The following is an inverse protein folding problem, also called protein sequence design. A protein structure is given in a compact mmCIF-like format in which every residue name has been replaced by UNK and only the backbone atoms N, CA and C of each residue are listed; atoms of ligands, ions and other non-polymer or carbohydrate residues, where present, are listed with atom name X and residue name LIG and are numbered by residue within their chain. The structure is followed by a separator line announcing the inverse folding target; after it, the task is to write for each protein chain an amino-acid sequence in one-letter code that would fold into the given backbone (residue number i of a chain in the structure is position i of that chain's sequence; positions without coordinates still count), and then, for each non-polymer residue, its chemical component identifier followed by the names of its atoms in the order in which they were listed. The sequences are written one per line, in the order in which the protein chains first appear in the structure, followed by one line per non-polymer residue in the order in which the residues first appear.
data_IF_834071036155
#
_entry.id   IF_834071036155
#
_cell.length_a   1.000
_cell.length_b   1.000
_cell.length_c   1.000
_cell.angle_alpha   90.00
_cell.angle_beta   90.00
_cell.angle_gamma   90.00
#
_symmetry.space_group_name_H-M   'P 1'
#
loop_
_entity.id
_entity.type
_entity.pdbx_description
1 polymer ?
#
# COMPACT_ATOMS: atom_id res chain seq x y z
N UNK A 1 -0.10 20.11 -6.97
CA UNK A 1 -0.89 19.65 -6.70
C UNK A 1 -1.00 19.46 -5.06
N UNK A 2 0.35 19.02 -3.97
CA UNK A 2 0.16 19.21 -2.57
C UNK A 2 -0.23 20.70 -2.36
N UNK A 3 0.75 21.41 -2.80
CA UNK A 3 0.54 23.10 -2.63
C UNK A 3 -0.83 23.49 -2.96
N UNK A 4 -1.56 23.10 -3.84
CA UNK A 4 -3.03 23.66 -4.18
C UNK A 4 -3.85 22.85 -3.14
N UNK A 5 -3.62 22.04 -2.59
CA UNK A 5 -4.97 20.87 -1.72
C UNK A 5 -4.01 21.33 -0.27
N UNK A 6 -2.82 22.08 0.28
CA UNK A 6 -2.53 22.76 1.24
C UNK A 6 -3.09 23.70 2.01
N UNK A 7 -3.43 24.91 0.91
CA UNK A 7 -4.19 26.11 0.57
C UNK A 7 -5.52 26.21 0.85
N UNK A 8 -6.16 25.22 0.97
CA UNK A 8 -7.86 24.88 0.98
C UNK A 8 -8.44 24.07 2.41
N UNK A 9 -7.27 24.04 3.16
CA UNK A 9 -7.75 23.34 4.34
C UNK A 9 -7.87 24.32 5.32
N UNK A 10 -9.26 24.58 6.43
CA UNK A 10 -9.07 26.19 7.11
C UNK A 10 -8.46 25.70 8.40
N UNK A 11 -7.78 24.51 8.90
CA UNK A 11 -7.01 24.51 9.59
C UNK A 11 -5.71 23.94 9.75
N UNK A 12 -4.40 24.45 9.81
CA UNK A 12 -3.37 23.72 9.11
C UNK A 12 -2.06 23.38 10.32
N UNK A 13 -1.23 23.00 10.46
CA UNK A 13 -0.10 22.92 11.35
C UNK A 13 0.42 21.45 11.00
N UNK A 14 2.04 22.21 10.77
CA UNK A 14 2.74 20.56 9.88
C UNK A 14 4.06 20.25 10.30
N UNK A 15 4.97 18.60 10.53
CA UNK A 15 5.76 18.50 11.16
C UNK A 15 6.45 17.85 10.62
N UNK A 16 7.41 18.60 9.63
CA UNK A 16 8.38 17.65 8.47
C UNK A 16 9.37 17.25 9.25
N UNK A 17 10.56 16.06 8.62
CA UNK A 17 11.51 15.62 9.47
C UNK A 17 12.02 15.20 8.50
N UNK A 18 12.46 16.08 7.37
CA UNK A 18 13.21 15.53 6.02
C UNK A 18 13.97 16.95 5.21
N UNK A 19 12.96 17.37 5.18
CA UNK A 19 12.44 18.49 3.68
C UNK A 19 12.77 19.94 3.79
N UNK A 20 13.52 20.47 3.33
CA UNK A 20 13.29 21.89 3.09
C UNK A 20 12.21 22.61 2.31
N UNK A 21 11.18 22.06 2.61
CA UNK A 21 9.81 22.46 2.00
C UNK A 21 9.28 23.82 2.00
N UNK A 22 9.99 24.69 0.74
CA UNK A 22 9.22 26.06 0.53
C UNK A 22 7.93 26.18 0.55
N UNK A 23 7.01 26.18 2.15
CA UNK A 23 6.07 26.47 2.06
C UNK A 23 5.56 27.80 2.82
N UNK A 24 4.54 28.92 1.70
CA UNK A 24 4.57 30.13 1.89
C UNK A 24 2.98 30.10 2.51
N UNK A 25 2.60 30.13 3.21
CA UNK A 25 0.87 30.66 3.75
C UNK A 25 1.43 30.78 5.35
N UNK A 26 -0.31 31.28 5.94
CA UNK A 26 0.04 32.07 6.83
C UNK A 26 -0.34 31.33 8.14
N UNK A 27 -1.27 29.77 7.46
CA UNK A 27 -1.64 28.74 8.09
C UNK A 27 -0.83 27.36 8.35
N UNK A 28 0.49 27.59 7.81
CA UNK A 28 1.33 26.32 7.67
C UNK A 28 2.66 26.85 9.06
N UNK A 29 2.92 26.13 9.78
CA UNK A 29 3.98 26.01 10.51
C UNK A 29 4.66 24.81 10.08
N UNK A 30 5.77 25.37 10.01
CA UNK A 30 7.15 24.17 10.06
C UNK A 30 7.68 23.82 11.01
N UNK A 31 7.97 22.82 11.73
CA UNK A 31 8.91 22.07 12.52
C UNK A 31 10.23 21.40 11.44
N UNK A 32 10.95 21.90 12.21
CA UNK A 32 12.82 21.25 11.04
C UNK A 32 13.51 20.55 12.33
N UNK A 33 13.31 19.16 11.91
CA UNK A 33 14.25 17.82 12.48
C UNK A 33 15.02 17.34 12.24
N UNK A 34 15.41 17.87 10.62
CA UNK A 34 16.55 16.74 10.25
C UNK A 34 17.75 17.99 10.24
N UNK A 35 17.74 19.23 10.11
CA UNK A 35 18.88 20.14 9.89
C UNK A 35 19.83 20.26 10.82
N UNK A 36 19.63 20.29 11.79
CA UNK A 36 20.47 19.77 13.41
C UNK A 36 20.26 18.89 14.27
N UNK A 37 20.21 17.73 13.74
CA UNK A 37 19.91 16.24 14.39
C UNK A 37 20.76 16.01 15.87
N UNK A 38 21.80 16.51 15.33
CA UNK A 38 23.61 16.42 16.36
C UNK A 38 23.55 17.64 17.33
N UNK A 39 22.37 18.77 17.13
CA UNK A 39 22.38 19.68 18.42
C UNK A 39 23.92 20.87 17.93
N UNK A 40 24.36 20.49 16.86
CA UNK A 40 25.75 21.79 16.47
C UNK A 40 25.64 23.03 16.32
N UNK A 41 24.20 23.39 16.00
CA UNK A 41 23.74 24.80 15.98
C UNK A 41 23.48 25.64 17.12
N UNK A 42 23.95 25.81 18.06
CA UNK A 42 23.79 26.70 18.99
C UNK A 42 22.80 27.70 19.39
N UNK A 43 22.53 28.29 17.65
CA UNK A 43 21.61 29.47 18.03
C UNK A 43 20.20 28.99 17.71
N UNK A 44 20.35 27.74 17.33
CA UNK A 44 18.91 27.13 17.39
C UNK A 44 17.84 26.34 18.10
N UNK A 45 17.04 26.96 18.95
CA UNK A 45 16.37 26.13 19.79
C UNK A 45 16.46 24.79 19.49
N UNK A 46 16.52 23.75 20.08
CA UNK A 46 16.47 22.25 19.67
C UNK A 46 14.93 22.02 20.16
N UNK A 47 13.81 21.90 19.40
CA UNK A 47 12.54 21.55 19.09
C UNK A 47 12.80 20.04 20.07
N UNK A 48 11.95 19.71 20.76
CA UNK A 48 11.37 18.17 20.51
C UNK A 48 10.33 17.77 20.13
N UNK A 49 10.18 16.40 19.57
CA UNK A 49 9.20 15.59 18.76
C UNK A 49 7.62 16.05 20.25
N UNK A 50 8.25 15.65 21.35
CA UNK A 50 6.96 15.81 22.40
C UNK A 50 5.98 17.07 22.94
N UNK A 51 7.31 18.02 22.93
CA UNK A 51 7.30 19.73 23.26
C UNK A 51 6.11 20.11 21.67
N UNK A 52 6.59 19.63 20.16
CA UNK A 52 5.65 20.11 19.54
C UNK A 52 4.72 19.72 19.31
N UNK A 53 4.24 18.01 19.92
CA UNK A 53 2.92 17.57 19.78
C UNK A 53 2.26 18.23 21.20
N UNK A 54 2.50 18.15 22.04
CA UNK A 54 1.93 19.07 23.16
C UNK A 54 1.28 20.60 22.48
N UNK A 55 1.78 21.68 21.73
CA UNK A 55 1.24 22.53 21.24
C UNK A 55 0.49 22.35 20.47
N UNK A 56 0.21 21.61 19.78
CA UNK A 56 -1.18 21.53 18.80
C UNK A 56 -2.32 21.54 19.60
N UNK A 57 -3.45 22.01 18.92
CA UNK A 57 -5.00 22.50 18.88
C UNK A 57 -5.80 21.97 18.31
N UNK A 58 -6.83 21.83 19.01
CA UNK A 58 -7.87 20.87 17.89
C UNK A 58 -7.88 21.93 16.53
N UNK A 59 -8.67 21.16 15.79
CA UNK A 59 -8.59 21.00 14.39
C UNK A 59 -7.22 20.46 13.57
N UNK A 60 -6.09 20.70 13.97
CA UNK A 60 -4.96 20.58 13.38
C UNK A 60 -4.55 19.31 12.65
N UNK A 61 -4.16 19.51 11.53
CA UNK A 61 -3.91 18.44 10.93
C UNK A 61 -1.47 18.19 10.75
N UNK A 62 -1.56 17.18 11.64
CA UNK A 62 -0.42 16.94 11.17
C UNK A 62 -0.05 16.13 10.19
N UNK A 63 1.20 16.40 9.23
CA UNK A 63 1.82 15.60 8.24
C UNK A 63 3.37 15.54 8.65
N UNK A 64 4.20 13.97 8.61
CA UNK A 64 4.99 14.03 8.76
C UNK A 64 5.91 13.29 7.45
N UNK A 65 6.71 13.71 6.86
CA UNK A 65 6.93 13.00 5.41
C UNK A 65 7.90 11.61 6.17
N UNK A 66 9.12 11.27 7.17
CA UNK A 66 10.10 10.31 6.77
C UNK A 66 9.93 9.39 8.79
N UNK A 67 8.88 8.91 8.80
CA UNK A 67 8.66 7.76 10.18
C UNK A 67 9.69 7.44 10.04
N UNK A 68 10.42 6.95 9.45
CA UNK A 68 11.86 6.19 9.21
C UNK A 68 12.99 6.87 10.47
N UNK A 69 13.02 8.09 9.96
CA UNK A 69 13.82 8.99 10.18
C UNK A 69 13.34 9.29 12.15
N UNK A 70 12.15 9.25 11.75
CA UNK A 70 11.69 9.64 13.77
C UNK A 70 12.22 8.16 14.30
N UNK A 71 12.30 7.45 14.25
CA UNK A 71 12.76 5.85 14.81
C UNK A 71 14.17 5.72 14.89
N UNK A 72 14.86 6.13 13.63
CA UNK A 72 16.22 6.14 13.46
C UNK A 72 16.62 6.95 14.98
N UNK A 73 16.36 8.23 14.86
CA UNK A 73 16.91 9.26 16.09
C UNK A 73 16.27 9.41 17.22
N UNK A 74 14.96 8.82 17.40
CA UNK A 74 14.07 9.05 19.01
C UNK A 74 14.39 7.60 19.27
N UNK A 75 14.33 6.73 18.71
CA UNK A 75 13.93 5.07 19.17
C UNK A 75 12.32 5.01 18.60
N UNK A 76 12.27 3.67 18.43
CA UNK A 76 11.03 3.11 18.21
C UNK A 76 10.03 3.30 19.07
N UNK A 77 10.27 3.08 20.52
CA UNK A 77 9.84 2.97 21.51
C UNK A 77 8.94 4.82 21.78
N UNK A 78 9.89 5.55 21.91
CA UNK A 78 9.30 7.01 21.78
C UNK A 78 8.64 7.11 20.60
N UNK A 79 8.68 6.93 19.72
CA UNK A 79 8.23 7.74 18.86
C UNK A 79 6.49 6.93 18.46
N UNK A 80 6.69 5.65 18.69
CA UNK A 80 5.28 5.20 18.90
C UNK A 80 4.59 5.15 20.47
N UNK A 81 5.36 5.91 21.42
CA UNK A 81 4.32 6.80 22.40
C UNK A 81 4.27 7.79 22.38
N UNK A 82 4.54 8.87 21.20
CA UNK A 82 4.34 10.10 20.57
C UNK A 82 3.26 10.16 20.14
N UNK A 83 3.37 9.20 19.08
CA UNK A 83 1.99 9.26 17.67
C UNK A 83 1.08 8.40 18.51
N UNK A 84 0.92 7.74 19.28
CA UNK A 84 -0.35 7.00 20.25
C UNK A 84 -0.64 8.28 20.80
N UNK A 85 0.23 9.40 21.58
CA UNK A 85 -0.28 10.71 22.48
C UNK A 85 -1.09 11.28 21.35
N UNK A 86 -0.56 11.86 20.29
CA UNK A 86 -1.35 12.36 18.67
C UNK A 86 -2.70 11.94 18.78
N UNK A 87 -2.78 10.83 18.51
CA UNK A 87 -3.83 10.05 18.14
C UNK A 87 -5.12 9.84 19.32
N UNK A 88 -4.57 9.78 20.65
CA UNK A 88 -5.33 10.38 21.80
C UNK A 88 -5.92 11.71 22.07
N UNK A 89 -4.98 12.81 21.69
CA UNK A 89 -5.14 13.89 21.96
C UNK A 89 -6.55 14.70 21.23
N UNK A 90 -7.27 14.99 22.20
CA UNK A 90 -8.53 15.32 21.60
C UNK A 90 -8.27 16.69 20.86
N UNK A 91 -8.63 16.49 19.38
CA UNK A 91 -8.45 17.69 19.00
C UNK A 91 -7.29 17.93 17.74
N UNK A 92 -6.87 16.73 17.59
CA UNK A 92 -6.02 16.55 15.96
C UNK A 92 -6.74 15.72 15.32
N UNK A 93 -7.48 16.52 13.74
CA UNK A 93 -8.50 16.25 13.05
C UNK A 93 -7.22 15.04 12.11
N UNK A 94 -5.93 14.93 11.91
CA UNK A 94 -6.30 13.99 10.87
C UNK A 94 -4.64 14.10 11.08
N UNK A 95 -3.65 13.05 11.40
CA UNK A 95 -1.78 12.37 11.12
C UNK A 95 -1.58 12.01 9.83
N UNK A 96 -0.84 12.57 9.25
CA UNK A 96 -0.40 11.87 7.44
C UNK A 96 0.75 11.60 7.96
N UNK A 97 1.29 10.26 7.82
CA UNK A 97 2.63 10.00 8.08
C UNK A 97 2.94 9.30 7.20
N UNK A 98 4.14 9.29 6.34
CA UNK A 98 5.25 8.40 5.13
C UNK A 98 6.12 7.57 5.78
N UNK A 99 6.04 6.19 5.38
CA UNK A 99 7.28 5.31 5.80
C UNK A 99 7.96 5.03 5.21
N UNK A 100 9.05 5.72 5.04
CA UNK A 100 10.06 4.39 4.13
C UNK A 100 10.61 2.96 4.26
N UNK A 101 10.04 2.02 3.93
CA UNK A 101 10.01 0.84 4.03
C UNK A 101 11.71 0.01 3.88
N UNK A 102 12.57 0.73 2.85
CA UNK A 102 13.68 0.38 2.09
C UNK A 102 14.70 0.84 3.15
N UNK A 103 14.28 1.91 4.64
CA UNK A 103 15.19 2.36 4.98
C UNK A 103 15.52 1.65 6.53
N UNK A 104 14.44 0.60 6.85
CA UNK A 104 14.21 -0.20 8.11
C UNK A 104 14.78 -1.54 7.71
N UNK A 105 15.61 -2.30 8.67
CA UNK A 105 15.48 -3.99 7.94
C UNK A 105 14.40 -4.76 8.81
N UNK A 106 13.71 -4.12 10.18
CA UNK A 106 13.00 -4.95 10.42
C UNK A 106 11.36 -4.40 9.83
N UNK A 107 11.45 -4.34 8.41
CA UNK A 107 10.12 -3.39 8.29
C UNK A 107 8.76 -3.98 8.42
N UNK A 108 9.04 -5.57 8.39
CA UNK A 108 7.34 -6.41 8.37
C UNK A 108 6.99 -6.43 10.16
N UNK A 109 7.91 -6.26 11.35
CA UNK A 109 7.64 -5.94 12.53
C UNK A 109 7.08 -4.33 12.63
N UNK A 110 7.76 -3.69 12.20
CA UNK A 110 7.98 -2.16 12.60
C UNK A 110 6.30 -1.72 11.73
N UNK A 111 6.12 -2.18 10.47
CA UNK A 111 4.95 -1.68 9.80
C UNK A 111 3.76 -2.42 10.30
N UNK A 112 3.44 -3.46 11.50
CA UNK A 112 2.66 -3.94 11.93
C UNK A 112 2.54 -3.08 13.56
N UNK A 113 3.59 -2.30 13.84
CA UNK A 113 2.62 -1.54 14.90
C UNK A 113 2.52 -0.29 14.54
N UNK A 114 2.50 -0.01 13.33
CA UNK A 114 2.14 1.55 13.06
C UNK A 114 0.48 1.03 12.48
N UNK A 115 0.68 0.02 12.10
CA UNK A 115 -0.60 -0.57 10.99
C UNK A 115 -1.67 -0.47 12.28
N UNK A 116 -1.49 -0.95 13.31
CA UNK A 116 -2.41 -0.80 14.52
C UNK A 116 -2.38 0.25 15.35
N UNK A 117 -1.77 1.70 14.82
CA UNK A 117 -2.13 3.05 15.45
C UNK A 117 -3.27 3.34 14.24
N UNK A 118 -2.80 3.03 12.53
CA UNK A 118 -3.66 3.31 11.66
C UNK A 118 -4.89 3.23 11.66
N UNK A 119 -5.77 4.29 10.74
CA UNK A 119 -7.12 3.39 10.03
C UNK A 119 -7.25 3.31 8.76
N UNK A 120 -6.34 4.33 8.13
CA UNK A 120 -5.87 3.90 6.67
C UNK A 120 -4.39 3.84 6.45
N UNK A 121 -4.22 2.97 5.85
CA UNK A 121 -2.65 2.59 5.34
C UNK A 121 -2.95 2.11 3.72
N UNK A 122 -2.10 2.99 3.44
CA UNK A 122 -1.45 3.06 2.01
C UNK A 122 -0.24 2.34 1.77
N UNK A 123 -0.38 1.71 0.80
CA UNK A 123 1.14 0.97 0.40
C UNK A 123 1.28 1.02 -0.94
N UNK A 124 2.65 1.64 -1.57
CA UNK A 124 2.62 2.22 -3.23
C UNK A 124 3.71 0.62 -3.75
N UNK A 125 3.11 0.00 -4.74
CA UNK A 125 3.88 -0.81 -5.24
C UNK A 125 5.04 -0.34 -6.31
N UNK A 126 6.10 -0.41 -6.39
CA UNK A 126 6.96 -0.51 -7.31
C UNK A 126 6.28 -0.71 -8.76
N UNK A 127 6.62 0.06 -9.85
CA UNK A 127 6.11 0.04 -11.08
C UNK A 127 7.04 -1.55 -12.19
N UNK A 128 7.89 -1.45 -11.54
CA UNK A 128 8.86 -2.22 -12.33
C UNK A 128 7.81 -3.82 -11.54
N UNK A 129 7.27 -4.05 -11.04
CA UNK A 129 6.72 -5.21 -10.59
C UNK A 129 5.24 -5.53 -11.20
N UNK A 130 4.44 -4.12 -11.26
CA UNK A 130 3.59 -4.55 -12.20
C UNK A 130 3.54 -3.01 -13.17
N UNK A 131 3.37 -3.14 -14.57
CA UNK A 131 3.41 -2.45 -15.87
C UNK A 131 2.20 -1.45 -15.53
N UNK A 132 1.80 -1.27 -14.48
CA UNK A 132 0.82 -0.18 -13.96
C UNK A 132 1.45 0.27 -12.60
N UNK A 133 1.18 1.46 -11.97
CA UNK A 133 1.39 1.50 -11.11
C UNK A 133 -0.06 1.27 -9.75
N UNK A 134 0.21 0.12 -8.84
CA UNK A 134 -0.39 -0.05 -7.91
C UNK A 134 -0.37 0.44 -6.68
N UNK A 135 -1.54 0.88 -5.82
CA UNK A 135 -1.64 0.66 -4.62
C UNK A 135 -2.83 -0.01 -4.15
N UNK A 136 -1.76 -0.84 -2.56
CA UNK A 136 -2.59 -1.28 -1.67
C UNK A 136 -3.33 -0.67 -0.38
N UNK A 137 -4.44 -0.22 -0.17
CA UNK A 137 -4.98 0.23 0.68
C UNK A 137 -5.89 -0.35 1.57
N UNK A 138 -5.41 -0.31 2.75
CA UNK A 138 -5.98 -1.19 4.16
C UNK A 138 -6.78 0.19 5.22
N UNK A 139 -7.81 0.21 5.00
CA UNK A 139 -9.23 0.73 5.95
C UNK A 139 -9.59 0.18 6.75
N UNK A 140 -9.81 0.73 8.14
CA UNK A 140 -10.51 0.09 9.14
C UNK A 140 -11.74 1.25 9.53
N UNK A 141 -13.06 0.32 9.60
CA UNK A 141 -13.73 1.30 9.61
C UNK A 141 -14.56 1.51 11.16
N UNK A 142 -14.76 2.08 11.91
CA UNK A 142 -15.17 2.67 13.36
C UNK A 142 -16.07 1.34 13.89
N UNK A 143 -16.63 0.65 12.39
CA UNK A 143 -17.20 -1.24 13.11
C UNK A 143 -16.59 -1.85 13.39
N UNK A 144 -14.82 -1.96 13.01
CA UNK A 144 -13.95 -3.10 13.44
C UNK A 144 -12.93 -3.60 12.22
N UNK A 145 -14.42 -3.65 11.31
CA UNK A 145 -14.63 -4.13 9.34
C UNK A 145 -13.23 -3.34 8.90
N UNK A 146 -12.71 -4.43 8.65
CA UNK A 146 -11.09 -4.12 7.93
C UNK A 146 -11.39 -4.39 6.63
N UNK A 147 -11.19 -2.97 5.34
CA UNK A 147 -10.97 -3.40 4.20
C UNK A 147 -9.93 -3.31 3.63
N UNK A 148 -9.51 -4.54 2.69
CA UNK A 148 -8.25 -4.63 1.71
C UNK A 148 -8.90 -4.68 0.71
N UNK A 149 -8.16 -3.66 0.07
CA UNK A 149 -7.90 -3.40 -1.81
C UNK A 149 -7.14 -3.14 -2.38
N UNK A 150 -6.79 -3.39 -3.77
CA UNK A 150 -5.93 -2.98 -4.47
C UNK A 150 -6.31 -2.06 -5.75
N UNK A 151 -5.73 -1.14 -5.70
CA UNK A 151 -6.22 -0.17 -7.18
C UNK A 151 -4.73 -0.13 -8.13
N UNK A 152 -5.03 -0.10 -9.40
CA UNK A 152 -4.41 0.51 -10.27
C UNK A 152 -4.19 1.85 -10.20
N UNK A 153 -3.14 2.50 -10.44
CA UNK A 153 -3.36 4.14 -10.75
C UNK A 153 -2.93 4.86 -11.55
N UNK A 154 -3.08 6.03 -12.52
CA UNK A 154 -2.51 5.76 -13.50
C UNK A 154 -2.71 7.81 -13.30
N UNK A 155 -2.00 8.41 -13.97
CA UNK A 155 -2.11 9.89 -14.81
C UNK A 155 -2.47 10.17 -15.90
N UNK A 156 -3.72 10.93 -16.26
CA UNK A 156 -4.42 11.18 -17.38
C UNK A 156 -4.05 12.37 -17.70
N UNK A 157 -2.87 12.76 -18.01
CA UNK A 157 -2.60 14.37 -17.89
C UNK A 157 -1.92 14.78 -16.72
N UNK A 158 -2.94 15.75 -16.27
CA UNK A 158 -2.89 16.22 -14.44
C UNK A 158 -3.83 15.55 -13.83
N UNK A 159 -4.48 14.77 -14.15
CA UNK A 159 -5.96 13.73 -13.54
C UNK A 159 -5.05 12.59 -12.99
N UNK A 160 -5.46 12.39 -12.01
CA UNK A 160 -5.21 11.41 -11.20
C UNK A 160 -6.52 10.52 -10.91
N UNK A 161 -6.25 8.89 -11.80
CA UNK A 161 -7.34 8.34 -12.23
C UNK A 161 -7.00 6.89 -11.30
N UNK A 162 -7.83 6.58 -10.13
CA UNK A 162 -7.68 5.26 -10.08
C UNK A 162 -8.71 4.13 -10.27
N UNK A 163 -8.47 2.74 -10.72
CA UNK A 163 -8.92 1.74 -11.02
C UNK A 163 -8.78 0.65 -9.97
N UNK A 164 -10.10 0.00 -9.48
CA UNK A 164 -10.14 -1.17 -9.10
C UNK A 164 -9.69 -2.37 -9.28
N UNK A 165 -9.00 -2.83 -9.08
CA UNK A 165 -8.38 -4.14 -9.08
C UNK A 165 -9.06 -5.30 -8.30
N UNK A 166 -10.62 -5.96 -8.82
CA UNK A 166 -11.25 -7.01 -9.08
C UNK A 166 -10.15 -8.51 -8.45
N UNK A 167 -10.40 -8.65 -7.78
CA UNK A 167 -9.32 -9.94 -7.91
C UNK A 167 -10.40 -11.11 -8.48
N UNK A 168 -9.81 -11.71 -9.21
CA UNK A 168 -10.69 -13.12 -10.08
C UNK A 168 -11.06 -13.60 -9.15
N UNK A 169 -12.39 -13.80 -9.05
CA UNK A 169 -13.27 -15.14 -7.94
C UNK A 169 -12.47 -16.24 -8.53
N UNK A 170 -12.44 -17.05 -6.96
CA UNK A 170 -11.39 -17.99 -7.12
C UNK A 170 -12.06 -19.38 -8.01
N UNK A 171 -13.47 -19.30 -8.10
CA UNK A 171 -14.50 -20.25 -8.88
C UNK A 171 -13.65 -19.92 -10.56
N UNK A 172 -13.60 -18.64 -10.56
CA UNK A 172 -13.14 -18.68 -11.81
C UNK A 172 -11.51 -19.01 -12.68
N UNK A 173 -11.27 -19.02 -11.56
CA UNK A 173 -9.73 -19.32 -11.55
C UNK A 173 -9.66 -21.14 -11.46
N UNK A 174 -10.54 -21.40 -10.68
CA UNK A 174 -10.60 -23.02 -11.07
C UNK A 174 -10.75 -23.66 -12.00
N UNK A 175 -12.36 -22.84 -12.80
CA UNK A 175 -12.63 -22.85 -14.19
C UNK A 175 -11.50 -23.04 -15.32
N UNK A 176 -10.81 -21.96 -14.90
CA UNK A 176 -9.88 -21.74 -16.58
C UNK A 176 -8.62 -22.87 -15.41
N UNK A 177 -8.62 -23.55 -14.65
CA UNK A 177 -7.19 -24.15 -14.62
C UNK A 177 -7.97 -25.67 -14.55
N UNK A 178 -9.23 -26.21 -14.80
CA UNK A 178 -9.58 -27.23 -15.08
C UNK A 178 -8.89 -27.46 -16.87
N UNK A 179 -8.00 -27.95 -17.16
CA UNK A 179 -7.40 -28.38 -18.55
C UNK A 179 -8.97 -28.58 -19.40
N UNK A 180 -8.67 -28.32 -20.59
CA UNK A 180 -10.13 -28.88 -21.61
C UNK A 180 -9.20 -30.32 -21.51
N UNK A 181 -10.73 -30.70 -21.69
CA UNK A 181 -10.68 -32.50 -21.38
C UNK A 181 -9.79 -32.77 -22.76
N UNK A 182 -8.73 -33.10 -22.73
CA UNK A 182 -7.93 -33.44 -23.76
C UNK A 182 -8.31 -34.99 -24.18
N UNK A 183 -9.11 -35.08 -25.20
CA UNK A 183 -9.14 -36.52 -26.29
C UNK A 183 -8.08 -37.05 -26.41
N UNK A 184 -7.39 -38.40 -25.28
CA UNK A 184 -6.68 -38.60 -25.67
C UNK A 184 -6.22 -39.59 -27.19
N UNK A 185 -7.01 -38.93 -28.08
CA UNK A 185 -6.89 -39.72 -29.47
C UNK A 185 -6.47 -38.75 -30.03
N UNK A 186 -6.26 -37.63 -29.75
CA UNK A 186 -5.35 -36.01 -30.05
C UNK A 186 -3.88 -36.40 -29.86
N UNK A 187 -3.55 -36.88 -29.13
CA UNK A 187 -2.18 -36.74 -28.37
C UNK A 187 -1.29 -37.78 -28.91
N UNK A 188 -1.75 -38.74 -29.57
CA UNK A 188 -1.18 -39.96 -29.69
C UNK A 188 -0.78 -39.56 -31.71
N UNK A 189 0.52 -40.02 -32.10
CA UNK A 189 1.00 -40.25 -33.23
C UNK A 189 0.21 -41.46 -34.27
N UNK A 190 -0.19 -42.31 -32.94
CA UNK A 190 -0.71 -43.65 -33.42
C UNK A 190 -2.11 -43.55 -33.43
N UNK A 191 -2.94 -43.55 -33.59
CA UNK A 191 -4.39 -43.77 -33.54
C UNK A 191 -4.40 -45.40 -32.70
N UNK A 192 -4.81 -45.58 -31.62
CA UNK A 192 -5.40 -46.63 -30.52
C UNK A 192 -6.69 -47.20 -30.63
N UNK A 193 -7.68 -46.56 -31.23
CA UNK A 193 -9.04 -46.89 -31.65
C UNK A 193 -9.23 -47.08 -32.57
N UNK A 194 -9.94 -48.14 -33.21
CA UNK A 194 -10.71 -48.88 -34.24
C UNK A 194 -11.84 -47.54 -34.12
N UNK A 195 -11.89 -46.68 -35.45
CA UNK A 195 -13.12 -45.76 -35.59
C UNK A 195 -14.46 -47.10 -36.10
N UNK A 196 -15.67 -46.78 -35.82
CA UNK A 196 -16.86 -47.26 -35.52
C UNK A 196 -16.75 -47.99 -36.87
N UNK A 197 -16.28 -47.49 -38.33
CA UNK A 197 -16.19 -48.34 -39.80
C UNK A 197 -15.29 -49.10 -39.82
N UNK A 198 -14.26 -49.16 -38.78
CA UNK A 198 -13.20 -50.24 -39.02
C UNK A 198 -13.47 -51.24 -38.16
N UNK A 199 -14.27 -51.11 -36.98
CA UNK A 199 -14.96 -51.96 -36.62
C UNK A 199 -15.79 -53.27 -37.41
N UNK A 200 -16.76 -52.52 -37.53
CA UNK A 200 -17.96 -52.79 -38.92
C UNK A 200 -17.14 -53.30 -39.90
N UNK A 201 -15.36 -53.16 -40.24
CA UNK A 201 -15.39 -54.15 -41.36
C UNK A 201 -14.48 -55.28 -40.94
N UNK A 202 -14.00 -55.13 -39.66
CA UNK A 202 -13.81 -56.28 -38.91
C UNK A 202 -14.35 -57.01 -38.71
N UNK A 203 -15.83 -57.15 -38.48
CA UNK A 203 -16.93 -58.01 -37.73
C UNK A 203 -17.49 -58.54 -39.40
N UNK A 204 -17.08 -57.89 -40.43
CA UNK A 204 -17.46 -58.69 -41.72
C UNK A 204 -16.83 -59.29 -42.41
N UNK A 205 -15.26 -59.68 -41.68
CA UNK A 205 -14.13 -60.17 -42.23
C UNK A 205 -14.26 -61.80 -42.18
N UNK A 206 -14.77 -62.48 -43.12
CA UNK A 206 -15.03 -63.96 -42.68
C UNK A 206 -13.88 -64.87 -43.36
N UNK A 207 -12.64 -65.05 -41.74
CA UNK A 207 -12.03 -65.37 -41.65
C UNK A 207 -12.12 -66.99 -42.56
N UNK A 208 -11.13 -67.44 -43.34
CA UNK A 208 -10.50 -68.50 -44.02
C UNK A 208 -10.09 -69.51 -42.81
N UNK A 209 -10.83 -70.07 -42.17
CA UNK A 209 -10.71 -71.52 -41.54
C UNK A 209 -10.84 -71.20 -39.90
N UNK A 210 -12.24 -71.06 -39.69
CA UNK A 210 -12.23 -72.04 -37.87
C UNK A 210 -12.98 -73.41 -38.23
#
# INVERSE_FOLDING_TARGET
MLRSYLTTLPHTKFVLIEGQVHVSGENVILHDFASDVCGWDTSKNKEDLESVASRLNAGDVVIVDSLAHAIFQYGLAETYRVFNLLKTKTGVQQIITLFHTDLVEDKDKLSRYFEHLSTLSICIEPKFISGNGRVHYTYKKLGGKIIKQIEEYKFEGEEFVTQKIEKPDPKKLLESSMRPEVDPETLTTFKIGLTDTERESRDKLDLPYV
#
